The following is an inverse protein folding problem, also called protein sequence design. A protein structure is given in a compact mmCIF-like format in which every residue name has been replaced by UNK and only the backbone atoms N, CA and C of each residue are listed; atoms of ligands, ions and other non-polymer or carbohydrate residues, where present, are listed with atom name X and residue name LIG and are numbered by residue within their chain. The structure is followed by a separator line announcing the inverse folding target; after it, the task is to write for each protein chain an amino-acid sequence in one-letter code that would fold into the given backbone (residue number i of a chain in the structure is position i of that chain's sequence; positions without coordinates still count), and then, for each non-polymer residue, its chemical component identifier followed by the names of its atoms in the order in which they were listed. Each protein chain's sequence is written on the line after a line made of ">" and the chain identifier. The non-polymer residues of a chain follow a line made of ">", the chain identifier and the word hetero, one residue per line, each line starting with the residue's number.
data_IF_548084662547
#
_entry.id   IF_548084662547
#
_cell.length_a   1.000
_cell.length_b   1.000
_cell.length_c   1.000
_cell.angle_alpha   90.00
_cell.angle_beta   90.00
_cell.angle_gamma   90.00
#
_symmetry.space_group_name_H-M   'P 1'
#
loop_
_entity.id
_entity.type
_entity.pdbx_description
1 polymer ?
#
# COMPACT_ATOMS: atom_id res chain seq x y z
N UNK A 1 17.02 -18.00 -4.30
CA UNK A 1 16.83 -17.06 -4.50
C UNK A 1 17.90 -16.15 -4.16
N UNK A 2 18.32 -15.19 -5.14
CA UNK A 2 18.95 -13.71 -4.30
C UNK A 2 18.70 -13.36 -3.01
N UNK A 3 19.65 -12.83 -2.56
CA UNK A 3 18.82 -12.36 -1.14
C UNK A 3 18.80 -10.71 -1.33
N UNK A 4 18.36 -10.23 -0.62
CA UNK A 4 17.81 -8.55 -0.87
C UNK A 4 18.82 -7.98 -1.13
N UNK A 5 19.90 -8.31 -0.21
CA UNK A 5 21.52 -7.15 -0.57
C UNK A 5 22.03 -7.52 -1.90
N UNK A 6 21.96 -8.54 -2.66
CA UNK A 6 22.41 -8.92 -3.49
C UNK A 6 21.97 -8.60 -4.93
N UNK A 7 20.69 -8.34 -4.58
CA UNK A 7 19.61 -7.85 -5.86
C UNK A 7 19.87 -5.97 -5.61
N UNK A 8 20.00 -5.72 -4.33
CA UNK A 8 20.21 -4.06 -4.16
C UNK A 8 22.06 -3.75 -4.94
N UNK A 9 23.11 -4.92 -4.46
CA UNK A 9 23.87 -4.48 -4.91
C UNK A 9 24.23 -4.66 -6.49
N UNK A 10 23.33 -5.29 -7.08
CA UNK A 10 23.10 -5.42 -8.54
C UNK A 10 22.94 -3.92 -9.40
N UNK A 11 21.15 -3.79 -8.58
CA UNK A 11 21.11 -2.45 -9.11
C UNK A 11 21.69 -0.74 -8.91
N UNK A 12 22.53 -1.22 -7.73
CA UNK A 12 23.52 0.20 -8.05
C UNK A 12 24.78 0.05 -8.40
N UNK A 13 25.17 -1.08 -9.13
CA UNK A 13 25.95 -1.10 -10.17
C UNK A 13 25.73 -0.98 -11.97
N UNK A 14 24.42 -0.30 -11.98
CA UNK A 14 23.65 -0.21 -13.25
C UNK A 14 23.89 1.66 -13.60
N UNK A 15 23.80 1.57 -14.69
CA UNK A 15 23.84 3.11 -14.58
C UNK A 15 22.38 4.21 -14.21
N UNK A 16 23.16 5.46 -13.93
CA UNK A 16 21.63 6.50 -13.67
C UNK A 16 20.61 6.02 -14.85
N UNK A 17 21.09 6.19 -16.15
CA UNK A 17 19.44 5.77 -16.93
C UNK A 17 19.16 4.58 -16.80
N UNK A 18 20.10 3.48 -16.45
CA UNK A 18 19.45 1.93 -16.30
C UNK A 18 18.51 2.49 -15.31
N UNK A 19 19.46 2.76 -13.80
CA UNK A 19 18.65 2.90 -12.84
C UNK A 19 17.05 3.59 -12.57
N UNK A 20 16.83 4.39 -13.42
CA UNK A 20 15.61 5.51 -13.88
C UNK A 20 14.86 4.25 -14.38
N UNK A 21 15.16 3.67 -15.58
CA UNK A 21 14.19 2.59 -16.15
C UNK A 21 14.08 1.47 -15.39
N UNK A 22 14.91 0.92 -14.76
CA UNK A 22 14.75 -0.14 -14.25
C UNK A 22 13.69 0.42 -12.67
N UNK A 23 13.86 1.68 -12.46
CA UNK A 23 12.74 2.12 -11.29
C UNK A 23 11.64 2.32 -11.80
N UNK A 24 11.37 2.89 -13.03
CA UNK A 24 10.09 2.46 -14.19
C UNK A 24 9.30 1.55 -14.16
N UNK A 25 10.46 0.64 -14.38
CA UNK A 25 9.43 -0.52 -14.64
C UNK A 25 8.78 -1.66 -13.46
N UNK A 26 9.76 -0.93 -11.98
CA UNK A 26 9.77 -2.16 -11.30
C UNK A 26 8.31 -1.01 -10.64
N UNK A 27 8.40 0.52 -10.53
CA UNK A 27 6.72 1.19 -10.26
C UNK A 27 5.91 0.72 -11.11
N UNK A 28 5.58 0.25 -12.50
CA UNK A 28 4.71 -0.12 -12.69
C UNK A 28 4.60 -1.74 -12.48
N UNK A 29 5.00 -2.56 -12.12
CA UNK A 29 4.56 -4.14 -11.90
C UNK A 29 4.01 -3.44 -10.28
N UNK A 30 4.70 -3.05 -9.34
CA UNK A 30 3.66 -2.37 -8.40
C UNK A 30 2.09 -2.15 -8.39
N UNK A 31 1.84 -0.98 -9.57
CA UNK A 31 0.53 -1.04 -9.73
C UNK A 31 -0.22 -2.24 -10.32
N UNK A 32 0.14 -3.34 -9.92
CA UNK A 32 -0.93 -4.29 -10.43
C UNK A 32 -1.93 -4.61 -9.28
N UNK A 33 -2.90 -4.63 -9.38
CA UNK A 33 -3.94 -5.65 -8.70
C UNK A 33 -3.43 -6.80 -7.89
N UNK A 34 -3.63 -7.02 -6.39
CA UNK A 34 -3.48 -7.95 -5.68
C UNK A 34 -4.63 -8.79 -5.53
N UNK A 35 -4.54 -10.28 -5.95
CA UNK A 35 -5.67 -11.08 -5.81
C UNK A 35 -5.39 -11.73 -3.97
N UNK A 36 -6.37 -11.62 -2.84
CA UNK A 36 -6.11 -11.73 -1.59
C UNK A 36 -6.31 -13.66 -1.72
N UNK A 37 -4.92 -13.73 -0.52
CA UNK A 37 -4.75 -15.22 -0.66
C UNK A 37 -5.80 -15.95 0.23
N UNK A 38 -6.60 -16.87 -0.99
CA UNK A 38 -7.90 -17.89 0.16
C UNK A 38 -9.06 -16.73 -0.76
N UNK A 39 -9.42 -16.18 -1.32
CA UNK A 39 -10.37 -15.56 -1.43
C UNK A 39 -10.35 -15.30 -3.17
N UNK A 40 -11.59 -15.07 -4.32
CA UNK A 40 -11.66 -14.64 -5.37
C UNK A 40 -11.46 -12.66 -5.45
N UNK A 41 -11.04 -12.48 -4.46
CA UNK A 41 -11.12 -10.72 -4.51
C UNK A 41 -9.57 -10.13 -4.88
N UNK A 42 -9.93 -9.61 -5.79
CA UNK A 42 -8.64 -8.23 -6.03
C UNK A 42 -8.98 -6.92 -6.12
N UNK A 43 -7.65 -6.77 -5.24
CA UNK A 43 -7.78 -5.46 -4.24
C UNK A 43 -6.81 -4.55 -5.53
N UNK A 44 -7.65 -3.46 -6.32
CA UNK A 44 -7.25 -2.58 -7.36
C UNK A 44 -6.01 -1.69 -6.63
N UNK A 45 -5.68 -1.23 -7.59
CA UNK A 45 -4.07 -0.25 -6.98
C UNK A 45 -4.07 1.04 -6.05
N UNK A 46 -4.90 1.30 -6.56
CA UNK A 46 -5.52 2.74 -5.85
C UNK A 46 -5.98 2.86 -4.44
N UNK A 47 -6.70 1.28 -4.26
CA UNK A 47 -7.20 1.37 -2.50
C UNK A 47 -6.21 0.51 -1.63
N UNK A 48 -5.21 0.25 -2.53
CA UNK A 48 -3.71 -0.41 -2.20
C UNK A 48 -2.70 0.79 -1.21
N UNK A 49 -3.01 2.02 -2.18
CA UNK A 49 -2.17 3.18 -2.02
C UNK A 49 -3.32 3.87 -1.35
N UNK A 50 -4.66 4.03 -1.01
CA UNK A 50 -5.36 4.90 0.19
C UNK A 50 -4.91 3.86 1.61
N UNK A 51 -4.98 2.42 1.42
CA UNK A 51 -4.63 2.18 2.49
C UNK A 51 -3.21 2.22 3.11
N UNK A 52 -2.59 2.02 2.12
CA UNK A 52 -0.89 2.53 2.71
C UNK A 52 -0.77 4.43 3.34
N UNK A 53 -1.63 4.82 2.22
CA UNK A 53 -1.91 6.13 3.05
C UNK A 53 -2.10 6.43 4.39
N UNK A 54 -3.17 5.67 4.74
CA UNK A 54 -3.72 5.76 6.07
C UNK A 54 -3.21 5.06 6.85
N UNK A 55 -2.17 4.01 6.81
CA UNK A 55 -1.42 3.49 7.62
C UNK A 55 0.02 4.49 8.01
N UNK A 56 -0.13 5.14 7.00
CA UNK A 56 1.75 5.70 7.06
C UNK A 56 1.01 7.06 8.28
N UNK A 57 -0.03 6.95 7.98
CA UNK A 57 -0.73 8.38 8.79
C UNK A 57 -0.95 8.10 9.90
N UNK A 58 -1.19 7.25 10.56
CA UNK A 58 -1.86 6.28 11.71
C UNK A 58 -0.11 6.25 12.26
N UNK A 59 0.79 5.92 11.94
CA UNK A 59 2.04 5.49 12.59
C UNK A 59 2.84 6.88 12.65
N UNK A 60 2.50 7.69 12.05
CA UNK A 60 3.10 8.88 12.15
C UNK A 60 2.27 10.05 13.52
N UNK A 61 0.95 9.70 13.75
CA UNK A 61 0.21 9.70 14.90
C UNK A 61 -0.54 10.79 13.92
N UNK A 62 -0.33 11.05 13.10
CA UNK A 62 -1.27 12.00 12.09
C UNK A 62 -3.03 11.82 12.18
N UNK A 63 -3.01 10.83 11.98
CA UNK A 63 -4.73 10.13 12.31
C UNK A 63 -4.90 10.28 13.60
N UNK A 64 -5.74 11.27 14.14
CA UNK A 64 -6.59 11.79 15.15
C UNK A 64 -7.47 10.82 15.58
N UNK A 65 -7.96 9.24 14.49
CA UNK A 65 -8.83 8.62 14.93
C UNK A 65 -10.28 8.94 14.83
N UNK A 66 -11.28 8.93 15.27
CA UNK A 66 -12.45 9.01 15.73
C UNK A 66 -13.38 8.93 17.49
N UNK A 67 -14.04 10.16 17.61
CA UNK A 67 -14.28 9.44 18.84
C UNK A 67 -15.72 8.53 19.28
N UNK A 68 -15.28 8.76 20.41
CA UNK A 68 -16.07 7.64 20.91
C UNK A 68 -17.87 7.29 20.70
N UNK A 69 -18.29 8.79 20.61
CA UNK A 69 -20.02 9.33 20.52
C UNK A 69 -19.71 9.30 18.45
N UNK A 70 -19.04 9.68 18.05
CA UNK A 70 -18.67 9.25 16.25
C UNK A 70 -18.90 8.01 16.00
N UNK A 71 -17.96 7.39 16.89
CA UNK A 71 -17.49 5.79 16.21
C UNK A 71 -19.29 4.92 16.53
N UNK A 72 -19.99 5.53 17.81
CA UNK A 72 -21.49 4.74 18.04
C UNK A 72 -22.55 5.10 17.27
N UNK A 73 -21.72 6.47 16.26
CA UNK A 73 -22.86 7.16 15.43
C UNK A 73 -22.71 5.96 14.04
N UNK A 74 -21.69 5.83 14.26
CA UNK A 74 -21.03 4.66 12.66
C UNK A 74 -22.02 3.40 12.82
N UNK A 75 -21.31 2.79 14.07
CA UNK A 75 -22.29 0.97 14.31
C UNK A 75 -23.39 0.84 14.27
N UNK A 76 -24.11 1.87 14.53
CA UNK A 76 -25.78 2.10 14.90
C UNK A 76 -26.64 2.92 14.43
N UNK A 77 -26.15 3.45 13.78
CA UNK A 77 -27.09 4.62 12.64
C UNK A 77 -27.45 4.06 11.51
N UNK A 78 -26.77 2.59 11.00
CA UNK A 78 -27.15 1.63 10.12
C UNK A 78 -28.72 0.80 10.40
N UNK A 79 -28.54 1.02 11.55
CA UNK A 79 -29.55 -0.62 12.11
C UNK A 79 -31.09 0.09 12.20
N UNK A 80 -31.25 1.41 11.70
CA UNK A 80 -32.22 2.06 12.40
C UNK A 80 -32.77 2.70 11.16
N UNK A 81 -32.08 2.69 9.84
CA UNK A 81 -33.30 2.89 9.11
C UNK A 81 -34.12 2.70 8.50
#
# INVERSE_FOLDING_TARGET
>A
MPTYEEVLSLAQRLSRDEQIRLREALTTLVQIPVEVEGTDEIIPPEEIAESEVALQDYLAGRDVGVSKEELKRKLFRSKFG
#
